data_IF_595251999329
#
_entry.id   IF_595251999329
#
_cell.length_a   1.000
_cell.length_b   1.000
_cell.length_c   1.000
_cell.angle_alpha   90.00
_cell.angle_beta   90.00
_cell.angle_gamma   90.00
#
_symmetry.space_group_name_H-M   'P 1'
#
loop_
_entity.id
_entity.type
_entity.pdbx_description
1 polymer ?
#
# COMPACT_ATOMS: atom_id res chain seq x y z
N UNK A 1 7.42 26.68 19.07
CA UNK A 1 7.54 26.41 20.51
C UNK A 1 6.09 26.61 20.85
N UNK A 2 5.87 25.29 22.46
CA UNK A 2 4.02 25.97 23.03
C UNK A 2 4.38 27.20 23.76
N UNK A 3 3.40 27.26 24.36
CA UNK A 3 3.66 28.46 25.91
C UNK A 3 4.76 27.77 27.07
N UNK A 4 4.99 27.04 27.20
CA UNK A 4 6.23 26.49 27.92
C UNK A 4 7.54 25.95 27.61
N UNK A 5 7.93 27.16 26.35
CA UNK A 5 9.42 27.20 25.57
C UNK A 5 9.62 25.55 25.00
N UNK A 6 8.38 24.61 25.20
CA UNK A 6 8.87 23.20 24.59
C UNK A 6 9.23 22.91 22.72
N UNK A 7 9.60 22.24 22.33
CA UNK A 7 9.92 22.40 21.02
C UNK A 7 8.79 21.29 19.98
N UNK A 8 8.14 22.53 19.79
CA UNK A 8 6.59 20.88 18.90
C UNK A 8 7.15 20.47 17.06
N UNK A 9 8.02 21.36 16.57
CA UNK A 9 8.25 20.78 15.43
C UNK A 9 9.19 21.83 14.91
N UNK A 10 10.12 21.67 13.84
CA UNK A 10 11.23 21.67 13.02
C UNK A 10 10.72 22.06 11.98
N UNK A 11 11.09 23.15 10.99
CA UNK A 11 10.63 23.27 9.60
C UNK A 11 12.38 23.93 9.53
N UNK A 12 12.79 23.15 7.97
CA UNK A 12 14.39 24.02 6.96
C UNK A 12 13.36 24.69 6.09
N UNK A 13 14.80 25.26 5.53
CA UNK A 13 14.23 26.49 4.16
C UNK A 13 14.19 25.08 3.49
N UNK A 14 15.02 23.94 3.43
CA UNK A 14 14.85 22.94 2.17
C UNK A 14 13.66 22.13 2.24
N UNK A 15 12.67 22.22 3.29
CA UNK A 15 11.32 22.00 2.97
C UNK A 15 10.14 22.68 2.87
N UNK A 16 10.79 24.08 2.81
CA UNK A 16 9.90 25.33 2.29
C UNK A 16 10.04 25.14 1.09
N UNK A 17 11.75 24.81 0.24
CA UNK A 17 12.03 25.23 -0.89
C UNK A 17 11.31 24.30 -1.87
N UNK A 18 11.22 23.06 -1.44
CA UNK A 18 10.51 21.59 -1.90
C UNK A 18 9.15 21.92 -2.14
N UNK A 19 8.84 22.36 -1.11
CA UNK A 19 6.95 22.21 -0.74
C UNK A 19 6.69 23.73 -1.66
N UNK A 20 7.26 24.62 -2.24
CA UNK A 20 6.99 25.93 -2.89
C UNK A 20 7.20 25.33 -4.65
N UNK A 21 8.26 24.71 -4.71
CA UNK A 21 8.97 24.18 -5.97
C UNK A 21 7.92 22.80 -6.65
N UNK A 22 7.12 22.11 -5.97
CA UNK A 22 6.08 21.08 -6.20
C UNK A 22 5.24 20.99 -5.76
N UNK A 23 4.25 21.18 -6.56
CA UNK A 23 2.91 21.69 -6.59
C UNK A 23 1.97 20.67 -6.78
N UNK A 24 2.70 19.42 -7.75
CA UNK A 24 2.20 18.31 -8.00
C UNK A 24 2.37 17.54 -6.98
N UNK A 25 3.14 17.39 -6.16
CA UNK A 25 4.07 16.12 -5.12
C UNK A 25 2.25 15.60 -4.30
N UNK A 26 2.80 14.36 -4.32
CA UNK A 26 1.71 13.34 -4.17
C UNK A 26 1.66 13.58 -2.15
N UNK A 27 0.79 14.08 -1.66
CA UNK A 27 1.06 14.22 -0.29
C UNK A 27 -0.05 13.97 0.15
N UNK A 28 0.23 13.13 1.67
CA UNK A 28 -0.97 13.58 2.77
C UNK A 28 -1.52 14.44 3.14
N UNK A 29 -2.62 14.47 4.02
CA UNK A 29 -2.68 15.94 4.76
C UNK A 29 -2.70 16.14 5.87
N UNK A 30 -0.86 15.49 6.20
CA UNK A 30 -0.25 16.44 7.30
C UNK A 30 1.06 17.21 6.04
N UNK A 31 0.64 17.06 4.93
CA UNK A 31 2.09 17.05 3.86
C UNK A 31 3.11 17.14 3.66
N UNK A 32 2.99 15.43 4.70
CA UNK A 32 4.02 14.63 3.81
C UNK A 32 4.46 13.68 2.93
N UNK A 33 5.31 13.38 2.24
CA UNK A 33 4.87 12.61 1.25
C UNK A 33 4.64 11.43 1.27
N UNK A 34 3.61 10.81 0.00
CA UNK A 34 3.20 9.19 0.49
C UNK A 34 3.71 8.33 -0.06
N UNK A 35 3.83 7.43 0.84
CA UNK A 35 4.53 5.69 0.64
C UNK A 35 3.57 4.63 0.71
N UNK A 36 3.92 3.87 -0.01
CA UNK A 36 3.24 3.06 -0.11
C UNK A 36 4.55 1.29 -0.02
N UNK A 37 4.32 0.55 0.30
CA UNK A 37 4.22 -0.46 0.93
C UNK A 37 4.23 -2.20 -0.02
N UNK A 38 4.84 -3.13 -0.42
CA UNK A 38 4.49 -3.98 -0.51
C UNK A 38 4.58 -5.08 0.40
N UNK A 39 3.79 -6.01 0.56
CA UNK A 39 3.66 -7.48 1.74
C UNK A 39 3.66 -8.53 0.83
N UNK A 40 4.08 -9.77 1.24
CA UNK A 40 3.68 -11.06 1.05
C UNK A 40 2.37 -11.72 1.34
N UNK A 41 2.23 -12.63 1.40
CA UNK A 41 1.18 -13.83 2.46
C UNK A 41 1.70 -15.20 2.90
N UNK A 42 3.27 -14.83 3.01
CA UNK A 42 3.59 -16.26 3.65
C UNK A 42 3.37 -15.69 5.52
N UNK A 43 3.81 -16.95 6.31
CA UNK A 43 3.98 -16.87 7.44
C UNK A 43 4.07 -15.29 8.35
N UNK A 44 3.84 -15.06 9.55
CA UNK A 44 5.05 -13.85 10.06
C UNK A 44 4.46 -12.23 9.21
N UNK A 45 3.55 -12.20 8.21
CA UNK A 45 3.46 -11.18 7.40
C UNK A 45 2.33 -10.10 8.26
N UNK A 46 1.85 -10.50 9.02
CA UNK A 46 0.80 -9.21 10.23
C UNK A 46 2.07 -8.33 11.00
N UNK A 47 3.10 -9.08 11.28
CA UNK A 47 4.46 -8.22 11.58
C UNK A 47 5.21 -7.40 11.32
N UNK A 48 5.41 -7.65 9.86
CA UNK A 48 5.52 -6.54 8.77
C UNK A 48 4.63 -5.63 8.40
N UNK A 49 3.11 -6.07 8.55
CA UNK A 49 2.12 -4.77 8.37
C UNK A 49 2.09 -4.10 9.68
N UNK A 50 1.96 -4.68 11.08
CA UNK A 50 2.46 -4.08 11.93
C UNK A 50 3.91 -2.81 12.09
N UNK A 51 5.06 -3.30 11.29
CA UNK A 51 6.15 -2.44 11.54
C UNK A 51 5.84 -0.95 10.64
N UNK A 52 4.86 -1.88 9.40
CA UNK A 52 4.98 -0.33 8.42
C UNK A 52 3.78 0.74 8.79
N UNK A 53 2.66 -0.07 9.17
CA UNK A 53 1.93 0.94 9.89
C UNK A 53 2.22 1.42 11.10
N UNK A 54 3.15 1.26 11.92
CA UNK A 54 3.54 1.79 12.79
C UNK A 54 4.61 3.40 12.60
N UNK A 55 5.09 2.83 11.05
CA UNK A 55 5.58 3.54 10.54
C UNK A 55 4.97 4.57 9.46
N UNK A 56 3.31 4.55 9.48
CA UNK A 56 3.01 5.34 8.84
C UNK A 56 2.92 5.46 7.72
N UNK A 57 2.85 3.89 7.09
CA UNK A 57 2.69 3.98 5.77
C UNK A 57 1.22 4.27 5.23
N UNK A 58 0.96 4.79 3.81
CA UNK A 58 -0.35 5.25 2.99
C UNK A 58 -1.02 4.08 2.97
N UNK A 59 -0.40 3.25 2.01
CA UNK A 59 -1.23 2.29 1.14
C UNK A 59 -0.41 0.98 1.09
N UNK A 60 -0.63 -0.12 1.67
CA UNK A 60 -0.23 -1.41 1.78
C UNK A 60 -0.66 -2.60 0.70
N UNK A 61 0.54 -3.26 -0.60
CA UNK A 61 -0.18 -3.68 -1.54
C UNK A 61 0.37 -4.93 -1.32
N UNK A 62 -0.29 -5.90 -1.29
CA UNK A 62 -0.63 -7.15 -0.99
C UNK A 62 0.05 -7.88 -2.55
N UNK A 63 0.95 -8.24 -2.54
CA UNK A 63 2.09 -8.72 -3.88
C UNK A 63 2.52 -10.37 -3.93
N UNK A 64 1.47 -10.68 -4.87
CA UNK A 64 1.64 -12.04 -5.41
C UNK A 64 1.07 -12.41 -6.64
N UNK A 65 1.97 -13.29 -7.06
CA UNK A 65 1.91 -13.94 -8.67
C UNK A 65 0.45 -13.90 -8.49
N UNK A 66 -0.22 -14.95 -8.14
CA UNK A 66 -2.03 -15.08 -8.51
C UNK A 66 -2.68 -14.49 -7.21
N UNK A 67 -3.13 -13.30 -7.22
CA UNK A 67 -4.17 -12.50 -5.83
C UNK A 67 -5.37 -13.17 -5.61
N UNK A 68 -6.07 -13.75 -7.17
CA UNK A 68 -7.30 -14.18 -6.59
C UNK A 68 -6.79 -15.90 -6.06
N UNK A 69 -6.67 -15.59 -4.74
CA UNK A 69 -6.23 -17.02 -3.89
C UNK A 69 -6.47 -16.90 -2.88
N UNK A 70 -7.34 -18.03 -1.79
CA UNK A 70 -7.13 -17.89 -0.27
C UNK A 70 -6.20 -16.90 0.45
N UNK A 71 -5.15 -17.36 0.18
CA UNK A 71 -3.80 -16.82 1.06
C UNK A 71 -4.19 -14.89 0.91
N UNK A 72 -4.45 -14.95 -0.56
CA UNK A 72 -4.24 -12.80 -0.56
C UNK A 72 -5.66 -12.35 0.27
N UNK A 73 -6.82 -13.12 -0.24
CA UNK A 73 -8.09 -12.77 0.43
C UNK A 73 -7.86 -12.62 2.13
N UNK A 74 -7.25 -13.62 2.55
CA UNK A 74 -7.54 -13.58 4.27
C UNK A 74 -5.98 -12.88 4.51
N UNK A 75 -5.44 -12.77 4.17
CA UNK A 75 -4.36 -11.43 4.29
C UNK A 75 -5.24 -10.17 4.06
N UNK A 76 -5.83 -9.50 2.84
CA UNK A 76 -6.69 -8.59 3.02
C UNK A 76 -7.79 -8.27 4.07
N UNK A 77 -8.16 -9.23 4.33
CA UNK A 77 -9.11 -9.58 5.62
C UNK A 77 -8.57 -8.92 7.17
N UNK A 78 -7.63 -10.12 7.19
CA UNK A 78 -6.37 -9.77 8.47
C UNK A 78 -5.89 -8.42 8.80
N UNK A 79 -5.59 -7.58 7.05
CA UNK A 79 -5.43 -6.40 7.18
C UNK A 79 -6.55 -5.65 7.65
N UNK A 80 -7.59 -5.33 6.90
CA UNK A 80 -8.59 -4.79 7.29
C UNK A 80 -9.38 -5.18 8.66
N UNK A 81 -9.30 -5.91 8.96
CA UNK A 81 -9.58 -6.33 10.58
C UNK A 81 -8.62 -5.27 11.34
N UNK A 82 -7.55 -5.58 11.68
CA UNK A 82 -6.65 -4.86 12.44
C UNK A 82 -7.01 -3.81 12.51
N UNK A 83 -6.65 -2.95 10.83
CA UNK A 83 -5.84 -1.93 10.59
C UNK A 83 -7.02 -1.23 9.45
N UNK A 84 -8.42 -0.88 10.04
CA UNK A 84 -9.44 -0.61 8.73
C UNK A 84 -9.04 0.80 7.99
N UNK A 85 -8.67 1.50 8.42
CA UNK A 85 -8.56 2.90 7.93
C UNK A 85 -6.83 2.74 7.06
N UNK A 86 -6.14 1.66 6.80
CA UNK A 86 -5.22 1.69 5.85
C UNK A 86 -5.69 0.97 4.52
N UNK A 87 -5.02 2.15 3.62
CA UNK A 87 -5.47 1.34 1.98
C UNK A 87 -4.63 0.41 1.32
N UNK A 88 -5.63 -0.93 1.29
CA UNK A 88 -4.93 -1.88 0.85
C UNK A 88 -5.38 -1.80 -0.69
N UNK A 89 -4.35 -2.50 -1.54
CA UNK A 89 -4.57 -2.76 -2.66
C UNK A 89 -3.99 -4.33 -3.38
N UNK A 90 -5.29 -4.64 -3.75
CA UNK A 90 -5.20 -6.62 -4.15
C UNK A 90 -4.37 -6.81 -5.21
N UNK A 91 -3.70 -7.86 -5.21
CA UNK A 91 -3.51 -8.13 -6.54
C UNK A 91 -2.50 -9.55 -6.71
N UNK A 92 -1.86 -10.15 -7.76
CA UNK A 92 -2.55 -9.62 -9.17
C UNK A 92 -3.71 -10.53 -9.93
N UNK A 93 -4.41 -9.53 -10.35
CA UNK A 93 -5.45 -10.46 -11.13
C UNK A 93 -5.47 -10.34 -12.33
N UNK A 94 -6.40 -11.08 -13.00
CA UNK A 94 -6.36 -10.75 -15.14
C UNK A 94 -8.24 -11.47 -15.06
N UNK A 95 -8.62 -11.25 -13.90
CA UNK A 95 -10.76 -12.09 -14.28
C UNK A 95 -11.20 -10.60 -13.30
N UNK A 96 -12.86 -11.00 -13.69
CA UNK A 96 -13.35 -10.21 -13.35
C UNK A 96 -13.73 -10.88 -12.04
N UNK A 97 -14.11 -12.16 -11.70
CA UNK A 97 -14.39 -12.35 -10.33
C UNK A 97 -13.04 -12.57 -9.33
N UNK A 98 -11.65 -12.54 -10.05
CA UNK A 98 -10.82 -12.30 -9.16
C UNK A 98 -10.77 -10.57 -8.44
N UNK A 99 -10.68 -9.76 -9.09
CA UNK A 99 -11.19 -8.53 -9.04
C UNK A 99 -12.32 -8.56 -7.89
N UNK A 100 -13.66 -8.86 -8.16
CA UNK A 100 -14.69 -8.84 -7.33
C UNK A 100 -14.29 -9.76 -5.81
N UNK A 101 -13.49 -10.60 -6.08
CA UNK A 101 -13.65 -11.82 -4.70
C UNK A 101 -11.91 -10.50 -3.87
N UNK A 102 -11.53 -10.11 -4.16
CA UNK A 102 -10.85 -8.86 -4.10
C UNK A 102 -11.12 -8.02 -3.15
N UNK A 103 -12.21 -7.06 -3.26
CA UNK A 103 -13.14 -6.12 -3.32
C UNK A 103 -13.73 -6.77 -2.05
N UNK A 104 -14.59 -7.79 -2.33
CA UNK A 104 -15.12 -8.55 -1.52
C UNK A 104 -14.73 -8.74 -0.48
N UNK A 105 -12.95 -8.81 0.05
CA UNK A 105 -12.50 -9.34 1.39
C UNK A 105 -12.22 -8.13 1.77
N UNK A 106 -12.02 -6.69 1.18
CA UNK A 106 -11.45 -5.16 1.84
C UNK A 106 -10.88 -4.78 0.91
N UNK A 107 -10.16 -5.38 -0.05
CA UNK A 107 -9.22 -4.17 -1.21
C UNK A 107 -10.03 -3.17 -1.43
N UNK A 108 -9.29 -2.11 -0.97
CA UNK A 108 -9.39 -0.67 -1.46
C UNK A 108 -9.12 -0.35 -3.30
N UNK A 109 -8.00 -0.52 -3.94
CA UNK A 109 -7.42 -1.02 -5.10
C UNK A 109 -7.13 -2.32 -5.64
N UNK A 110 -7.02 -2.43 -7.07
CA UNK A 110 -6.94 -3.37 -7.07
C UNK A 110 -5.71 -3.42 -8.44
N UNK A 111 -4.90 -4.11 -8.27
CA UNK A 111 -3.49 -4.85 -9.02
C UNK A 111 -3.69 -5.71 -10.44
N UNK A 112 -4.13 -5.25 -11.23
CA UNK A 112 -4.57 -6.19 -12.81
C UNK A 112 -3.19 -6.44 -13.90
N UNK A 113 -2.94 -7.52 -13.72
CA UNK A 113 -2.04 -7.99 -14.72
C UNK A 113 -1.36 -9.15 -14.34
N UNK A 114 -1.50 -10.06 -15.02
CA UNK A 114 -0.42 -11.46 -15.05
C UNK A 114 0.42 -11.68 -16.25
N UNK A 115 1.63 -11.98 -16.12
CA UNK A 115 2.91 -11.88 -17.00
C UNK A 115 2.95 -10.95 -18.23
N UNK A 116 2.32 -10.15 -18.14
CA UNK A 116 2.26 -8.52 -19.04
C UNK A 116 3.75 -8.45 -18.39
N UNK A 117 4.78 -8.26 -17.65
CA UNK A 117 5.80 -7.30 -17.22
C UNK A 117 7.00 -7.85 -18.51
N UNK A 118 7.67 -6.71 -19.02
CA UNK A 118 9.04 -7.50 -19.77
C UNK A 118 10.15 -8.10 -19.53
N UNK A 119 10.04 -8.38 -18.33
CA UNK A 119 10.73 -9.48 -17.45
C UNK A 119 10.00 -10.85 -16.11
N UNK A 120 8.83 -10.76 -17.21
CA UNK A 120 8.15 -11.97 -16.33
C UNK A 120 7.89 -13.25 -17.26
N UNK A 121 8.26 -14.04 -16.67
CA UNK A 121 8.62 -15.77 -17.39
C UNK A 121 7.06 -16.36 -17.20
N UNK A 122 6.08 -15.99 -17.03
CA UNK A 122 4.79 -16.21 -16.45
C UNK A 122 3.75 -16.75 -17.99
N UNK A 123 3.68 -17.93 -18.14
CA UNK A 123 2.77 -18.25 -19.51
C UNK A 123 1.85 -17.50 -19.98
N UNK A 124 1.27 -16.29 -19.09
CA UNK A 124 0.26 -15.97 -19.63
C UNK A 124 0.28 -14.81 -20.16
N UNK A 125 1.61 -14.62 -20.45
CA UNK A 125 2.13 -13.41 -21.54
C UNK A 125 2.17 -13.80 -23.12
N UNK A 126 1.86 -14.76 -23.39
CA UNK A 126 2.16 -15.78 -24.73
C UNK A 126 0.83 -15.65 -25.46
N UNK A 127 -0.27 -15.28 -24.71
CA UNK A 127 -1.97 -15.61 -25.45
C UNK A 127 -2.30 -14.54 -25.71
#
# INVERSE_FOLDING_TARGET
>A
VDENFKIKGLITATDIVQNYGNGNASKDKKGRLLVGAAIGVREGFMDRVDSLVKAEVDVLVVDIAHGHSDNAINTIKAIKKKYPNVEVIGGNVATAQGALDLINAGADGIKVGIGSGSVALSPLSRS
#
